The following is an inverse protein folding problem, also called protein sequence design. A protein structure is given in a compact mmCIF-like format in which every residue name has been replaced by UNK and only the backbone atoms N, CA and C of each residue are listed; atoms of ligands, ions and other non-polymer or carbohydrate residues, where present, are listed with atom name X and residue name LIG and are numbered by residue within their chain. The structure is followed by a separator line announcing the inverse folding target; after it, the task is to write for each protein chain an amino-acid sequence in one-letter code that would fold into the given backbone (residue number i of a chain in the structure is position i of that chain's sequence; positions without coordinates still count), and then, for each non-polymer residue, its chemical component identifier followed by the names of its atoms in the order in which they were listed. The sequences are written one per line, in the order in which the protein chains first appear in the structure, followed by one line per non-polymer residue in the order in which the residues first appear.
data_IF_519549922578
#
_entry.id   IF_519549922578
#
_cell.length_a   1.000
_cell.length_b   1.000
_cell.length_c   1.000
_cell.angle_alpha   90.00
_cell.angle_beta   90.00
_cell.angle_gamma   90.00
#
_symmetry.space_group_name_H-M   'P 1'
#
loop_
_entity.id
_entity.type
_entity.pdbx_description
1 polymer ?
#
# COMPACT_ATOMS: atom_id res chain seq x y z
N UNK A 1 -25.70 -4.31 -21.23
CA UNK A 1 -25.79 -3.95 -19.83
C UNK A 1 -26.24 -4.62 -18.95
N UNK A 2 -25.20 -4.84 -18.27
CA UNK A 2 -24.96 -6.18 -17.18
C UNK A 2 -25.85 -5.31 -15.80
N UNK A 3 -27.04 -6.39 -15.87
CA UNK A 3 -27.95 -5.97 -14.89
C UNK A 3 -27.06 -5.73 -13.21
N UNK A 4 -26.70 -4.73 -12.47
CA UNK A 4 -26.68 -4.63 -11.72
C UNK A 4 -26.84 -5.01 -9.87
N UNK A 5 -27.89 -5.07 -10.21
CA UNK A 5 -28.94 -6.27 -9.22
C UNK A 5 -28.63 -7.79 -9.37
N UNK A 6 -28.75 -8.41 -10.19
CA UNK A 6 -28.33 -9.69 -10.39
C UNK A 6 -26.76 -9.99 -9.73
N UNK A 7 -25.68 -9.29 -10.19
CA UNK A 7 -24.48 -9.42 -9.71
C UNK A 7 -24.52 -9.49 -8.22
N UNK A 8 -24.47 -8.14 -7.16
CA UNK A 8 -25.08 -8.31 -5.84
C UNK A 8 -25.66 -9.74 -5.13
N UNK A 9 -27.09 -9.98 -5.54
CA UNK A 9 -27.55 -11.20 -4.90
C UNK A 9 -26.72 -12.79 -5.18
N UNK A 10 -25.48 -12.80 -6.39
CA UNK A 10 -24.65 -13.71 -6.48
C UNK A 10 -23.88 -13.71 -5.08
N UNK A 11 -23.36 -12.79 -4.61
CA UNK A 11 -22.31 -12.46 -3.67
C UNK A 11 -22.35 -11.92 -2.17
N UNK A 12 -23.82 -12.04 -2.07
CA UNK A 12 -23.93 -12.14 -0.63
C UNK A 12 -23.73 -10.51 0.05
N UNK A 13 -24.13 -9.64 -0.94
CA UNK A 13 -23.44 -8.35 -0.06
C UNK A 13 -24.52 -7.17 -0.01
N UNK A 14 -24.96 -7.03 1.63
CA UNK A 14 -25.58 -6.61 2.01
C UNK A 14 -24.98 -4.81 2.56
N UNK A 15 -25.78 -3.64 1.81
CA UNK A 15 -25.28 -2.51 1.49
C UNK A 15 -24.59 -1.70 0.74
N UNK A 16 -25.71 -1.43 0.11
CA UNK A 16 -25.66 -1.61 -1.61
C UNK A 16 -24.87 0.29 -1.98
N UNK A 17 -25.08 1.08 -1.11
CA UNK A 17 -24.23 2.39 -1.49
C UNK A 17 -22.87 2.84 -1.46
N UNK A 18 -21.84 2.07 -0.87
CA UNK A 18 -20.44 2.00 -0.31
C UNK A 18 -19.79 0.68 -0.99
N UNK A 19 -20.32 -0.31 -1.23
CA UNK A 19 -19.41 -1.19 -2.21
C UNK A 19 -19.32 -1.55 -3.35
N UNK A 20 -20.65 -1.30 -3.47
CA UNK A 20 -20.38 -1.39 -4.91
C UNK A 20 -19.89 -0.25 -6.06
N UNK A 21 -20.22 0.98 -5.85
CA UNK A 21 -18.91 2.25 -6.39
C UNK A 21 -17.25 1.77 -6.25
N UNK A 22 -16.86 0.67 -5.41
CA UNK A 22 -15.61 0.75 -5.35
C UNK A 22 -15.25 -0.50 -6.54
N UNK A 23 -16.01 -0.84 -7.03
CA UNK A 23 -15.43 -2.05 -8.61
C UNK A 23 -16.16 -1.29 -9.31
N UNK A 24 -17.02 -0.53 -9.61
CA UNK A 24 -17.35 0.72 -10.71
C UNK A 24 -16.51 1.68 -10.82
N UNK A 25 -15.89 2.30 -9.90
CA UNK A 25 -14.85 3.07 -10.53
C UNK A 25 -13.12 2.23 -10.32
N UNK A 26 -13.32 0.81 -10.18
CA UNK A 26 -12.05 0.31 -9.96
C UNK A 26 -10.39 1.04 -10.51
N UNK A 27 -10.66 1.46 -12.15
CA UNK A 27 -9.56 1.97 -13.08
C UNK A 27 -9.37 3.23 -12.34
N UNK A 28 -9.75 4.15 -11.83
CA UNK A 28 -10.10 5.43 -11.18
C UNK A 28 -9.62 5.62 -9.72
N UNK A 29 -10.03 4.74 -8.91
CA UNK A 29 -9.33 4.37 -7.69
C UNK A 29 -8.29 4.16 -7.55
N UNK A 30 -7.53 2.77 -8.52
CA UNK A 30 -6.56 2.63 -8.62
C UNK A 30 -5.68 3.29 -9.33
N UNK A 31 -5.79 4.33 -10.02
CA UNK A 31 -4.99 5.40 -10.42
C UNK A 31 -4.00 5.66 -10.48
N UNK A 32 -2.42 5.43 -10.60
CA UNK A 32 -1.37 5.55 -10.26
C UNK A 32 -0.97 7.33 -10.50
N UNK A 33 -1.61 8.17 -11.67
CA UNK A 33 -1.10 9.43 -11.70
C UNK A 33 -1.98 10.65 -11.04
N UNK A 34 -3.14 10.29 -10.49
CA UNK A 34 -4.16 10.91 -9.99
C UNK A 34 -3.92 11.10 -8.73
N UNK A 35 -3.64 11.81 -7.92
CA UNK A 35 -4.06 12.19 -6.34
C UNK A 35 -4.89 11.40 -5.49
N UNK A 36 -5.20 11.27 -4.43
CA UNK A 36 -6.50 10.44 -3.64
C UNK A 36 -7.58 11.81 -3.34
N UNK A 37 -7.18 12.98 -3.76
CA UNK A 37 -7.79 14.18 -3.82
C UNK A 37 -8.60 14.65 -5.23
N UNK A 38 -7.63 14.39 -6.15
CA UNK A 38 -8.62 14.17 -7.23
C UNK A 38 -9.42 13.14 -7.32
N UNK A 39 -9.19 11.90 -6.76
CA UNK A 39 -10.35 11.00 -7.18
C UNK A 39 -11.29 11.24 -6.05
N UNK A 40 -11.38 11.68 -5.02
CA UNK A 40 -12.08 11.95 -4.06
C UNK A 40 -12.70 13.05 -4.78
N UNK A 41 -12.47 14.43 -5.42
CA UNK A 41 -13.52 15.07 -6.21
C UNK A 41 -14.42 14.77 -7.01
N UNK A 42 -13.47 13.86 -7.89
CA UNK A 42 -14.12 13.19 -9.42
C UNK A 42 -15.53 12.58 -8.99
N UNK A 43 -15.04 11.50 -7.84
CA UNK A 43 -15.94 10.34 -7.41
C UNK A 43 -17.16 10.91 -6.36
N UNK A 44 -16.68 12.39 -5.93
CA UNK A 44 -17.75 13.00 -4.97
C UNK A 44 -18.04 12.09 -4.12
N UNK A 45 -16.79 11.42 -3.18
CA UNK A 45 -16.32 10.97 -1.74
C UNK A 45 -15.61 11.37 -0.93
N UNK A 46 -15.36 11.21 0.13
CA UNK A 46 -14.28 11.61 1.00
C UNK A 46 -13.02 11.10 0.98
N UNK A 47 -11.81 11.91 1.08
CA UNK A 47 -10.28 10.71 0.84
C UNK A 47 -10.35 9.92 1.63
N UNK A 48 -10.78 9.76 3.11
CA UNK A 48 -11.16 8.57 3.99
C UNK A 48 -11.07 7.04 2.83
N UNK A 49 -12.49 7.35 2.35
CA UNK A 49 -13.45 6.02 1.29
C UNK A 49 -12.54 5.84 0.63
N UNK A 50 -12.29 6.47 0.09
CA UNK A 50 -10.91 6.38 -1.25
C UNK A 50 -9.57 5.69 -0.66
N UNK A 51 -9.22 5.61 0.51
CA UNK A 51 -8.23 5.11 1.22
C UNK A 51 -8.82 3.82 1.63
N UNK A 52 -9.88 3.78 2.33
CA UNK A 52 -10.18 2.13 2.79
C UNK A 52 -10.61 1.21 1.17
N UNK A 53 -10.97 2.23 0.34
CA UNK A 53 -11.10 1.41 -1.18
C UNK A 53 -10.51 0.97 -1.68
N UNK A 54 -9.26 1.48 -2.17
CA UNK A 54 -7.98 1.53 -2.46
C UNK A 54 -7.37 0.31 -1.67
N UNK A 55 -7.53 0.42 -0.22
CA UNK A 55 -7.36 -0.76 0.32
C UNK A 55 -7.83 -2.50 0.27
N UNK A 56 -8.81 -2.31 0.27
CA UNK A 56 -9.79 -3.23 0.42
C UNK A 56 -9.60 -3.94 -1.29
N UNK A 57 -9.68 -3.17 -2.14
CA UNK A 57 -9.67 -3.23 -3.59
C UNK A 57 -7.97 -4.27 -4.22
N UNK A 58 -7.22 -3.45 -3.40
CA UNK A 58 -5.48 -4.37 -3.43
C UNK A 58 -5.87 -5.45 -3.18
N UNK A 59 -6.32 -5.81 -1.53
CA UNK A 59 -5.95 -6.86 -0.89
C UNK A 59 -6.90 -7.86 -1.62
N UNK A 60 -8.05 -7.66 -2.36
CA UNK A 60 -9.20 -8.62 -3.10
C UNK A 60 -8.36 -8.66 -4.68
N UNK A 61 -7.51 -7.85 -5.04
CA UNK A 61 -7.20 -8.27 -6.07
C UNK A 61 -5.66 -8.86 -5.87
N UNK A 62 -5.22 -9.31 -4.96
CA UNK A 62 -3.76 -9.69 -4.33
C UNK A 62 -2.84 -8.65 -5.14
N UNK A 63 -2.83 -7.49 -5.31
CA UNK A 63 -1.74 -6.01 -5.43
C UNK A 63 -1.09 -6.13 -4.29
N UNK A 64 0.52 -5.97 -4.33
CA UNK A 64 1.25 -6.26 -3.09
C UNK A 64 0.86 -4.32 -2.67
N UNK A 65 0.31 -4.34 -1.54
CA UNK A 65 0.55 -3.39 -0.92
C UNK A 65 2.00 -2.88 -0.40
N UNK A 66 2.08 -1.83 -1.42
CA UNK A 66 3.32 -1.01 -1.55
C UNK A 66 3.44 0.09 -1.44
N UNK A 67 2.36 0.12 -0.24
CA UNK A 67 2.36 1.20 0.76
C UNK A 67 3.10 0.72 1.67
N UNK A 68 4.42 2.08 2.20
CA UNK A 68 5.09 1.80 3.02
C UNK A 68 6.19 0.16 3.45
N UNK A 69 5.85 -1.03 3.16
CA UNK A 69 7.01 -1.66 3.75
C UNK A 69 7.26 -1.84 2.16
N UNK A 70 6.87 -1.89 0.92
CA UNK A 70 7.77 -2.58 -0.24
C UNK A 70 8.64 -1.52 -0.54
N UNK A 71 8.67 -0.15 0.13
CA UNK A 71 9.56 1.21 0.23
C UNK A 71 10.18 0.61 0.89
N UNK A 72 10.60 0.19 2.09
CA UNK A 72 11.30 0.30 3.13
C UNK A 72 12.43 -1.14 2.59
N UNK A 73 11.74 -2.02 2.09
CA UNK A 73 12.23 -3.38 2.22
C UNK A 73 13.21 -3.11 0.98
N UNK A 74 12.40 -2.41 -0.47
CA UNK A 74 13.68 -1.94 -1.20
C UNK A 74 14.86 -1.01 -0.90
N UNK A 75 14.57 -0.11 -0.06
CA UNK A 75 15.48 0.20 0.39
C UNK A 75 16.56 -0.80 1.27
N UNK A 76 16.27 -1.27 2.21
CA UNK A 76 16.92 -2.03 2.79
C UNK A 76 17.91 -3.12 2.11
N UNK A 77 16.96 -3.52 1.04
CA UNK A 77 18.34 -4.29 0.64
C UNK A 77 19.48 -3.63 -0.71
N UNK A 78 18.79 -2.27 -1.04
CA UNK A 78 19.28 -1.87 -2.02
C UNK A 78 20.69 -1.15 -0.84
N UNK A 79 20.70 -0.60 0.25
CA UNK A 79 21.52 -0.32 1.66
C UNK A 79 22.19 -1.59 2.34
N UNK A 80 22.17 -2.42 1.76
CA UNK A 80 22.27 -3.84 2.67
C UNK A 80 23.61 -4.22 3.58
N UNK A 81 24.99 -3.46 2.45
CA UNK A 81 26.30 -3.49 2.65
C UNK A 81 26.32 -2.66 3.60
N UNK A 82 25.73 -1.37 3.54
CA UNK A 82 26.32 -0.23 4.71
C UNK A 82 25.54 -0.82 6.22
N UNK A 83 23.84 -1.26 5.72
CA UNK A 83 23.27 -1.87 7.21
C UNK A 83 24.08 -2.39 8.00
N UNK A 84 25.02 -3.68 6.91
CA UNK A 84 25.62 -4.40 7.47
C UNK A 84 26.89 -4.50 8.01
N UNK A 85 27.71 -3.63 7.80
CA UNK A 85 28.81 -2.83 8.09
C UNK A 85 29.39 -1.62 8.75
N UNK A 86 28.47 -0.98 8.54
CA UNK A 86 28.51 0.35 9.32
C UNK A 86 28.49 0.18 10.61
N UNK A 87 28.79 1.69 11.48
CA UNK A 87 28.05 1.63 12.94
C UNK A 87 27.16 2.43 13.04
N UNK A 88 26.32 1.79 14.09
CA UNK A 88 24.77 3.28 14.16
C UNK A 88 25.51 4.32 14.14
N UNK A 89 26.44 4.95 14.92
CA UNK A 89 26.67 6.35 14.50
C UNK A 89 27.31 6.99 12.78
N UNK A 90 27.49 6.15 12.22
CA UNK A 90 27.89 6.14 10.79
C UNK A 90 26.58 6.33 10.13
N UNK A 91 25.57 5.18 10.20
CA UNK A 91 24.46 5.01 9.45
C UNK A 91 23.91 6.38 10.24
N UNK A 92 23.60 6.39 10.94
CA UNK A 92 23.03 8.36 11.88
C UNK A 92 23.59 9.42 11.13
N UNK A 93 24.66 9.17 11.14
CA UNK A 93 25.55 10.68 9.91
C UNK A 93 25.11 10.32 8.28
N UNK A 94 24.90 9.55 7.82
CA UNK A 94 25.05 9.13 6.67
C UNK A 94 23.39 8.98 5.75
N UNK A 95 21.75 8.48 6.70
CA UNK A 95 21.29 8.77 6.17
C UNK A 95 20.40 9.30 6.84
N UNK A 96 20.68 10.04 7.91
CA UNK A 96 19.96 10.94 8.72
C UNK A 96 18.34 10.18 9.27
N UNK A 97 18.26 9.25 9.84
CA UNK A 97 17.81 8.17 10.49
C UNK A 97 18.14 8.05 11.79
N UNK A 98 16.95 7.65 12.73
CA UNK A 98 17.02 7.06 14.15
C UNK A 98 18.14 6.12 14.33
N UNK A 99 18.33 5.81 15.92
CA UNK A 99 18.46 4.12 16.23
C UNK A 99 17.81 3.62 15.72
N UNK A 100 16.39 3.45 15.98
CA UNK A 100 15.53 2.46 16.02
C UNK A 100 15.21 2.39 14.89
N UNK A 101 14.91 3.26 13.92
CA UNK A 101 14.56 3.18 12.44
C UNK A 101 16.02 2.31 12.01
N UNK A 102 17.40 2.37 12.44
CA UNK A 102 18.54 1.13 12.00
C UNK A 102 17.84 0.01 12.50
N UNK A 103 18.07 0.09 13.66
CA UNK A 103 17.63 -1.30 14.25
C UNK A 103 16.31 -2.43 13.57
N UNK A 104 15.86 -1.57 13.07
CA UNK A 104 14.28 -2.16 12.49
C UNK A 104 14.91 -2.42 11.16
N UNK A 105 15.44 -1.33 10.40
CA UNK A 105 16.14 -2.18 8.93
C UNK A 105 16.85 -3.25 9.09
N UNK A 106 17.75 -3.48 10.30
CA UNK A 106 18.79 -4.43 10.42
C UNK A 106 17.51 -5.70 10.68
N UNK A 107 16.62 -5.72 11.44
CA UNK A 107 15.99 -6.75 11.90
C UNK A 107 14.98 -7.57 9.92
N UNK A 108 14.86 -6.50 9.70
CA UNK A 108 14.08 -6.42 8.48
C UNK A 108 15.01 -7.49 7.31
N UNK A 109 16.71 -6.56 7.34
CA UNK A 109 17.62 -6.96 6.13
C UNK A 109 17.80 -8.91 6.70
N UNK A 110 17.57 -8.92 7.99
CA UNK A 110 17.77 -10.65 8.17
C UNK A 110 16.66 -11.47 8.22
N UNK A 111 15.36 -10.98 8.14
CA UNK A 111 14.51 -11.28 7.60
C UNK A 111 13.79 -11.70 5.94
N UNK A 112 14.95 -10.66 5.10
CA UNK A 112 14.66 -10.99 3.94
C UNK A 112 15.96 -11.67 3.10
N UNK A 113 16.50 -12.27 3.69
CA UNK A 113 17.91 -12.78 3.64
C UNK A 113 17.61 -13.92 4.22
N UNK A 114 16.78 -14.25 4.84
CA UNK A 114 16.91 -15.61 5.13
C UNK A 114 15.14 -16.34 4.43
N UNK A 115 14.59 -15.94 3.40
CA UNK A 115 13.36 -15.90 2.91
C UNK A 115 14.50 -16.07 0.88
N UNK A 116 15.30 -15.97 1.19
CA UNK A 116 15.93 -16.20 -0.11
C UNK A 116 16.42 -17.83 0.25
#
# INVERSE_FOLDING_TARGET
MIDTFAWCLAYGLKGYKGILGRYQHRDTILNPVMTIKQIAEQLKITIEEIHNARKALRRKLKIEETIGQGKIEKWVLQHAIPLTNLKIKQLQQEYQISKEQIKYRRILLKKLQSKI
#
